data_IF_529151633710
#
_entry.id   IF_529151633710
#
_cell.length_a   1.000
_cell.length_b   1.000
_cell.length_c   1.000
_cell.angle_alpha   90.00
_cell.angle_beta   90.00
_cell.angle_gamma   90.00
#
_symmetry.space_group_name_H-M   'P 1'
#
loop_
_entity.id
_entity.type
_entity.pdbx_description
1 polymer ?
#
# COMPACT_ATOMS: atom_id res chain seq x y z
N UNK A 1 29.86 11.88 28.04
CA UNK A 1 29.03 12.55 26.96
C UNK A 1 28.56 11.40 27.10
N UNK A 2 27.41 11.39 27.37
CA UNK A 2 26.37 10.73 26.81
C UNK A 2 25.43 10.87 25.48
N UNK A 3 25.96 10.50 24.41
CA UNK A 3 25.02 10.29 23.25
C UNK A 3 23.64 10.28 23.21
N UNK A 4 22.57 11.45 22.94
CA UNK A 4 21.07 11.05 23.51
C UNK A 4 20.66 10.04 22.60
N UNK A 5 20.40 8.64 22.40
CA UNK A 5 20.29 8.06 21.42
C UNK A 5 19.23 7.20 21.55
N UNK A 6 18.38 8.24 22.24
CA UNK A 6 17.04 7.61 22.45
C UNK A 6 15.97 8.58 21.19
N UNK A 7 16.32 9.76 20.74
CA UNK A 7 15.35 10.42 19.74
C UNK A 7 15.72 10.23 18.43
N UNK A 8 16.78 9.35 18.48
CA UNK A 8 16.49 8.51 16.70
C UNK A 8 15.94 6.95 16.14
N UNK A 9 16.03 6.62 18.02
CA UNK A 9 15.00 4.91 17.82
C UNK A 9 13.91 5.16 18.21
N UNK A 10 13.40 5.89 18.98
CA UNK A 10 11.87 6.07 19.20
C UNK A 10 11.36 6.88 17.76
N UNK A 11 12.20 7.93 17.50
CA UNK A 11 11.29 8.57 16.31
C UNK A 11 11.15 7.68 15.19
N UNK A 12 12.09 6.69 14.48
CA UNK A 12 11.96 5.94 13.62
C UNK A 12 11.10 5.02 13.98
N UNK A 13 11.19 4.05 15.19
CA UNK A 13 10.06 3.45 15.53
C UNK A 13 7.97 4.06 15.32
N UNK A 14 8.35 5.64 15.71
CA UNK A 14 6.82 5.89 15.88
C UNK A 14 6.61 6.04 14.25
N UNK A 15 7.51 6.66 13.47
CA UNK A 15 7.04 6.78 12.11
C UNK A 15 6.84 5.49 11.23
N UNK A 16 7.50 4.53 11.46
CA UNK A 16 6.80 3.18 11.11
C UNK A 16 5.64 2.91 11.51
N UNK A 17 5.22 3.03 13.23
CA UNK A 17 3.75 2.75 13.60
C UNK A 17 3.12 3.42 12.60
N UNK A 18 2.89 4.82 12.72
CA UNK A 18 2.19 6.04 11.78
C UNK A 18 1.59 5.18 10.44
N UNK A 19 2.92 4.91 9.65
CA UNK A 19 2.82 4.34 8.09
C UNK A 19 2.27 3.09 8.33
N UNK A 20 2.39 2.28 9.38
CA UNK A 20 1.32 0.88 9.63
C UNK A 20 0.44 1.22 10.00
N UNK A 21 -0.42 2.12 10.83
CA UNK A 21 -2.02 2.83 11.16
C UNK A 21 -2.38 3.32 9.66
N UNK A 22 -1.79 4.24 9.07
CA UNK A 22 -2.10 4.31 8.12
C UNK A 22 -2.60 3.17 6.89
N UNK A 23 -1.57 2.51 7.00
CA UNK A 23 -2.09 0.90 6.06
C UNK A 23 -3.31 0.27 6.16
N UNK A 24 -3.20 0.42 7.48
CA UNK A 24 -4.67 -1.04 8.21
C UNK A 24 -5.81 0.59 7.84
N UNK A 25 -5.62 1.19 7.96
CA UNK A 25 -6.45 1.96 7.50
C UNK A 25 -7.17 1.60 6.70
N UNK A 26 -6.55 2.08 5.29
CA UNK A 26 -6.82 1.56 3.86
C UNK A 26 -7.16 0.43 4.07
N UNK A 27 -7.07 -1.01 4.39
CA UNK A 27 -7.12 -2.31 4.49
C UNK A 27 -8.93 -2.42 4.97
N UNK A 28 -8.88 -1.39 6.32
CA UNK A 28 -10.30 -1.51 6.75
C UNK A 28 -11.53 -1.06 6.07
N UNK A 29 -10.47 0.47 5.45
CA UNK A 29 -12.11 0.79 4.40
C UNK A 29 -12.16 0.29 3.09
N UNK A 30 -11.36 -0.62 2.70
CA UNK A 30 -11.11 -1.43 1.71
C UNK A 30 -12.36 -2.78 1.72
N UNK A 31 -12.02 -3.86 3.31
CA UNK A 31 -12.79 -4.95 3.29
C UNK A 31 -14.62 -4.50 3.99
N UNK A 32 -14.72 -2.73 4.50
CA UNK A 32 -15.80 -2.28 4.84
C UNK A 32 -17.02 -2.08 3.73
N UNK A 33 -16.13 -1.45 2.78
CA UNK A 33 -16.61 -1.36 1.43
C UNK A 33 -17.08 -2.61 0.49
N UNK A 34 -16.03 -2.99 0.19
CA UNK A 34 -15.98 -4.62 -0.38
C UNK A 34 -17.49 -5.26 0.45
N UNK A 35 -17.22 -5.70 1.31
CA UNK A 35 -18.27 -6.50 2.44
C UNK A 35 -20.07 -6.08 2.68
N UNK A 36 -19.79 -4.43 2.46
CA UNK A 36 -21.25 -3.93 2.04
C UNK A 36 -21.28 -4.04 0.48
N UNK A 37 -20.69 -3.82 -0.59
CA UNK A 37 -21.02 -4.46 -1.70
C UNK A 37 -21.43 -5.67 -2.10
N UNK A 38 -20.64 -6.86 -1.08
CA UNK A 38 -21.06 -7.92 -1.44
C UNK A 38 -22.47 -8.35 -0.91
N UNK A 39 -22.38 -7.57 0.40
CA UNK A 39 -24.10 -7.64 0.96
C UNK A 39 -24.97 -7.46 0.20
N UNK A 40 -24.88 -6.41 -0.64
CA UNK A 40 -25.66 -5.58 -1.86
C UNK A 40 -26.01 -6.41 -2.73
N UNK A 41 -25.02 -7.25 -3.92
CA UNK A 41 -24.98 -8.24 -4.06
C UNK A 41 -25.50 -9.13 -3.89
N UNK A 42 -25.39 -9.82 -2.83
CA UNK A 42 -25.69 -11.30 -2.39
C UNK A 42 -27.72 -11.25 -2.26
N UNK A 43 -28.54 -10.28 -2.06
CA UNK A 43 -29.68 -9.66 -1.83
C UNK A 43 -29.94 -9.50 -0.60
N UNK A 44 -29.46 -9.87 0.66
CA UNK A 44 -29.57 -10.05 2.44
C UNK A 44 -30.52 -8.61 2.14
N UNK A 45 -29.78 -7.14 1.21
CA UNK A 45 -30.58 -6.23 2.17
C UNK A 45 -31.69 -5.68 1.04
N UNK A 46 -31.79 -6.64 -0.36
CA UNK A 46 -33.05 -6.08 -1.09
C UNK A 46 -34.63 -6.12 -0.26
N UNK A 47 -34.50 -6.84 1.28
CA UNK A 47 -36.22 -5.89 1.53
C UNK A 47 -35.90 -4.90 2.40
N UNK A 48 -34.94 -4.03 2.77
CA UNK A 48 -34.75 -2.87 3.22
C UNK A 48 -34.23 -1.94 1.77
N UNK A 49 -34.43 -2.12 0.39
CA UNK A 49 -33.85 -1.46 -0.53
C UNK A 49 -34.95 -0.73 -1.54
N UNK A 50 -35.14 0.71 -1.68
CA UNK A 50 -36.55 0.91 -2.59
C UNK A 50 -36.60 0.18 -3.42
N UNK A 51 -37.75 0.24 -4.25
CA UNK A 51 -38.33 -0.37 -5.61
C UNK A 51 -37.26 0.29 -6.79
N UNK A 52 -36.49 -0.13 -7.36
CA UNK A 52 -35.83 0.37 -8.72
C UNK A 52 -34.24 0.22 -8.65
N UNK A 53 -34.00 -0.47 -6.97
CA UNK A 53 -32.18 -0.44 -7.29
C UNK A 53 -31.94 -1.32 -7.94
N UNK A 54 -30.91 -0.81 -8.66
CA UNK A 54 -29.91 -1.16 -10.71
C UNK A 54 -29.40 -2.40 -10.03
N UNK A 55 -30.10 -3.61 -10.25
CA UNK A 55 -29.32 -4.82 -9.99
C UNK A 55 -28.74 -5.76 -11.47
N UNK A 56 -28.30 -4.16 -12.56
CA UNK A 56 -27.69 -4.56 -13.91
C UNK A 56 -26.67 -5.07 -13.77
N UNK A 57 -26.44 -5.97 -14.39
CA UNK A 57 -25.31 -6.73 -14.60
C UNK A 57 -23.82 -5.86 -14.82
N UNK A 58 -24.07 -4.57 -15.61
CA UNK A 58 -23.17 -3.81 -15.98
C UNK A 58 -22.58 -2.93 -14.63
N UNK A 59 -23.72 -2.80 -13.42
CA UNK A 59 -23.29 -2.30 -12.11
C UNK A 59 -21.84 -3.04 -11.51
N UNK A 60 -22.05 -3.88 -11.55
CA UNK A 60 -21.32 -5.25 -10.87
C UNK A 60 -19.75 -5.49 -11.41
N UNK A 61 -19.79 -5.45 -12.74
CA UNK A 61 -18.76 -5.29 -13.58
C UNK A 61 -17.67 -4.27 -13.16
N UNK A 62 -18.33 -2.61 -13.25
CA UNK A 62 -18.02 -1.78 -12.36
C UNK A 62 -17.30 -1.53 -10.84
N UNK A 63 -18.19 -2.32 -10.07
CA UNK A 63 -18.01 -2.68 -8.84
C UNK A 63 -16.68 -3.69 -8.74
N UNK A 64 -16.65 -4.21 -9.80
CA UNK A 64 -14.92 -5.63 -9.83
C UNK A 64 -14.08 -5.03 -10.13
N UNK A 65 -14.37 -4.00 -11.32
CA UNK A 65 -13.18 -3.40 -12.05
C UNK A 65 -12.50 -2.41 -11.00
N UNK A 66 -13.51 -1.33 -10.01
CA UNK A 66 -13.00 -0.61 -8.83
C UNK A 66 -12.04 -1.48 -7.80
N UNK A 67 -12.94 -2.75 -7.76
CA UNK A 67 -12.30 -3.96 -6.25
C UNK A 67 -10.44 -3.96 -6.58
N UNK A 68 -10.66 -4.55 -8.17
CA UNK A 68 -9.28 -4.76 -8.93
C UNK A 68 -8.48 -3.62 -8.49
N UNK A 69 -8.64 -2.29 -9.06
CA UNK A 69 -7.79 -1.05 -8.96
C UNK A 69 -7.42 -0.90 -7.42
N UNK A 70 -8.10 -1.17 -6.36
CA UNK A 70 -8.24 -0.78 -5.12
C UNK A 70 -7.16 -2.15 -4.47
N UNK A 71 -7.23 -3.13 -4.98
CA UNK A 71 -6.44 -4.29 -4.71
C UNK A 71 -5.24 -4.15 -5.10
N UNK A 72 -4.67 -3.68 -6.25
CA UNK A 72 -3.63 -3.41 -6.81
C UNK A 72 -2.85 -1.66 -6.10
N UNK A 73 -3.69 -1.01 -5.67
CA UNK A 73 -3.16 -0.17 -4.52
C UNK A 73 -2.48 -0.81 -3.50
N UNK A 74 -3.28 -1.08 -3.31
CA UNK A 74 -3.06 -2.09 -1.55
C UNK A 74 -2.08 -3.32 -1.54
N UNK A 75 -1.80 -4.01 -2.59
CA UNK A 75 -0.66 -5.11 -2.75
C UNK A 75 0.40 -3.74 -3.15
N UNK A 76 0.56 -3.11 -3.96
CA UNK A 76 1.61 -1.94 -3.52
C UNK A 76 2.19 -1.47 -2.29
N UNK A 77 1.13 -0.88 -1.48
CA UNK A 77 1.25 -0.69 -0.52
C UNK A 77 1.78 -1.22 0.67
N UNK A 78 1.34 -2.44 0.27
CA UNK A 78 1.81 -3.96 1.14
C UNK A 78 3.35 -3.68 0.96
N UNK A 79 3.86 -4.01 -0.24
CA UNK A 79 5.00 -4.19 -0.70
C UNK A 79 5.57 -2.22 -0.05
N UNK A 80 4.87 -1.61 -0.28
CA UNK A 80 6.50 -0.52 0.16
C UNK A 80 6.61 -0.12 1.74
N UNK A 81 5.05 -0.49 2.74
CA UNK A 81 5.51 -1.01 4.31
C UNK A 81 6.14 -2.23 4.71
N UNK A 82 6.02 -3.29 3.60
CA UNK A 82 7.33 -4.43 4.21
C UNK A 82 8.38 -4.68 3.40
N UNK A 83 8.43 -3.32 2.82
CA UNK A 83 9.83 -3.66 1.92
C UNK A 83 11.02 -3.53 2.97
N UNK A 84 11.01 -2.86 4.17
CA UNK A 84 11.80 -2.67 5.48
C UNK A 84 11.68 -4.12 6.31
N UNK A 85 11.30 -5.06 5.80
CA UNK A 85 11.61 -6.55 7.25
C UNK A 85 11.91 -7.21 5.79
N UNK A 86 11.95 -7.43 4.46
CA UNK A 86 12.45 -8.88 3.74
C UNK A 86 13.86 -8.19 3.27
N UNK A 87 14.96 -9.07 3.92
CA UNK A 87 16.49 -8.53 3.73
C UNK A 87 16.80 -8.74 2.27
N UNK A 88 15.59 -9.83 1.36
CA UNK A 88 15.96 -9.34 -0.08
C UNK A 88 15.99 -7.52 -0.54
N UNK A 89 14.98 -7.27 0.21
CA UNK A 89 14.28 -6.28 -0.49
C UNK A 89 15.68 -4.71 -0.19
N UNK A 90 16.09 -4.82 0.57
CA UNK A 90 16.92 -4.29 1.15
C UNK A 90 18.52 -4.45 0.52
N UNK A 91 19.19 -5.59 0.51
CA UNK A 91 20.15 -6.11 -0.48
C UNK A 91 19.87 -5.73 -1.98
N UNK A 92 18.55 -5.90 -2.84
CA UNK A 92 18.66 -4.87 -3.64
C UNK A 92 18.38 -3.65 -4.18
N UNK A 93 18.06 -2.87 -2.95
CA UNK A 93 18.17 -1.24 -2.94
C UNK A 93 19.34 -1.05 -2.96
N UNK A 94 20.60 -1.60 -1.97
CA UNK A 94 21.67 -0.78 -1.46
C UNK A 94 22.67 -1.47 -2.94
N UNK A 95 22.43 -2.46 -3.78
CA UNK A 95 22.51 -3.08 -5.19
C UNK A 95 22.41 -2.06 -6.18
N UNK A 96 21.16 -1.30 -5.95
CA UNK A 96 20.81 -0.29 -6.79
C UNK A 96 21.20 1.47 -6.69
N UNK A 97 21.76 1.53 -5.20
CA UNK A 97 22.64 2.72 -4.82
C UNK A 97 23.89 2.62 -5.13
N UNK A 98 24.65 1.76 -5.50
CA UNK A 98 25.64 0.90 -5.75
C UNK A 98 26.49 1.32 -7.09
N UNK A 99 24.96 0.84 -7.61
CA UNK A 99 25.54 1.25 -9.22
C UNK A 99 25.28 2.82 -9.65
N UNK A 100 24.17 2.77 -9.54
CA UNK A 100 23.83 4.67 -9.53
C UNK A 100 25.32 5.36 -9.30
N UNK A 101 25.95 5.31 -7.95
CA UNK A 101 26.90 5.82 -7.51
C UNK A 101 28.66 5.49 -8.39
N UNK A 102 28.65 4.23 -8.92
CA UNK A 102 29.59 3.66 -9.81
C UNK A 102 29.62 4.22 -11.50
N UNK A 103 27.64 4.69 -11.45
CA UNK A 103 27.62 5.04 -13.10
C UNK A 103 28.26 6.66 -12.66
N UNK A 104 27.47 7.24 -11.69
CA UNK A 104 28.54 9.23 -11.71
C UNK A 104 29.44 9.09 -11.40
N UNK A 105 30.47 7.77 -10.95
CA UNK A 105 31.84 8.25 -10.66
C UNK A 105 32.27 8.29 -12.25
N UNK A 106 32.07 7.10 -13.36
CA UNK A 106 32.43 6.54 -14.57
C UNK A 106 32.02 8.08 -15.54
N UNK A 107 31.01 8.91 -15.17
CA UNK A 107 30.86 9.78 -15.64
C UNK A 107 31.48 11.02 -15.33
N UNK A 108 32.03 11.33 -13.99
CA UNK A 108 33.11 12.50 -13.52
C UNK A 108 34.28 11.89 -14.20
N UNK A 109 34.66 10.60 -14.40
CA UNK A 109 35.74 10.25 -15.10
C UNK A 109 36.10 10.43 -16.44
N UNK A 110 35.13 10.55 -17.40
CA UNK A 110 35.05 10.82 -18.66
C UNK A 110 35.06 12.11 -18.82
N UNK A 111 34.97 13.35 -17.78
CA UNK A 111 35.19 14.71 -18.32
C UNK A 111 36.20 15.22 -17.19
N UNK A 112 37.43 14.20 -16.93
CA UNK A 112 38.71 14.62 -16.65
C UNK A 112 39.58 14.66 -17.64
#
# INVERSE_FOLDING_TARGET
MTMDQSGTSLERANKRIKELKGFYRHILIFIAVNGFLFLLQSGVLHPFMPEGFPTETYYFDWVNANIAIWGIILLVHAIIVYRGKFPFFKKWEERQIQKYMDEDRNEMDRYK
#
